data_IF_728699980030
#
_entry.id   IF_728699980030
#
_cell.length_a   1.000
_cell.length_b   1.000
_cell.length_c   1.000
_cell.angle_alpha   90.00
_cell.angle_beta   90.00
_cell.angle_gamma   90.00
#
_symmetry.space_group_name_H-M   'P 1'
#
loop_
_entity.id
_entity.type
_entity.pdbx_description
1 polymer ?
#
# COMPACT_ATOMS: atom_id res chain seq x y z
N UNK A 1 -26.77 -13.61 5.00
CA UNK A 1 -25.73 -14.68 4.59
C UNK A 1 -26.18 -15.36 4.68
N UNK A 2 -26.29 -16.88 4.16
CA UNK A 2 -26.75 -18.33 4.53
C UNK A 2 -26.39 -18.87 5.85
N UNK A 3 -27.39 -19.66 6.53
CA UNK A 3 -26.27 -20.28 8.24
C UNK A 3 -25.65 -21.22 7.70
N UNK A 4 -24.57 -21.32 8.20
CA UNK A 4 -23.47 -22.24 8.34
C UNK A 4 -23.96 -23.58 9.00
N UNK A 5 -24.07 -24.56 8.51
CA UNK A 5 -24.66 -25.84 8.91
C UNK A 5 -23.32 -26.38 10.32
N UNK A 6 -24.33 -26.62 11.53
CA UNK A 6 -23.55 -26.81 13.00
C UNK A 6 -22.42 -27.53 12.91
N UNK A 7 -21.63 -27.30 13.85
CA UNK A 7 -20.53 -28.76 13.75
C UNK A 7 -20.44 -29.84 14.06
N UNK A 8 -21.52 -29.95 14.42
CA UNK A 8 -21.78 -31.55 15.30
C UNK A 8 -22.14 -32.33 13.56
N UNK A 9 -23.22 -31.44 12.71
CA UNK A 9 -23.72 -31.97 11.74
C UNK A 9 -22.41 -32.03 10.53
N UNK A 10 -21.28 -30.75 10.86
CA UNK A 10 -20.30 -30.90 10.05
C UNK A 10 -19.33 -32.20 10.24
N UNK A 11 -19.21 -32.50 11.12
CA UNK A 11 -18.24 -33.86 11.74
C UNK A 11 -19.12 -34.94 11.65
N UNK A 12 -20.35 -35.17 11.22
CA UNK A 12 -21.19 -36.77 11.12
C UNK A 12 -20.83 -36.37 9.68
N UNK A 13 -21.24 -35.10 8.99
CA UNK A 13 -21.09 -35.24 7.23
C UNK A 13 -19.21 -35.55 6.86
N UNK A 14 -18.45 -35.38 7.78
CA UNK A 14 -17.00 -35.67 7.52
C UNK A 14 -16.62 -37.29 7.90
N UNK A 15 -17.00 -37.16 8.90
CA UNK A 15 -17.00 -38.94 9.33
C UNK A 15 -17.78 -40.26 8.51
N UNK A 16 -19.35 -39.68 7.90
CA UNK A 16 -19.96 -40.01 6.91
C UNK A 16 -19.20 -40.47 5.38
N UNK A 17 -18.12 -39.39 5.30
CA UNK A 17 -17.28 -39.43 3.95
C UNK A 17 -15.95 -39.93 3.90
N UNK A 18 -15.19 -40.29 4.89
CA UNK A 18 -14.55 -40.91 5.50
C UNK A 18 -14.70 -42.47 5.35
N UNK A 19 -15.63 -42.61 5.91
CA UNK A 19 -16.46 -44.13 6.09
C UNK A 19 -17.03 -44.89 4.44
N UNK A 20 -16.44 -43.97 3.14
CA UNK A 20 -17.04 -44.02 2.64
C UNK A 20 -18.65 -44.33 2.15
N UNK A 21 -19.36 -43.87 2.75
CA UNK A 21 -20.68 -43.95 2.85
C UNK A 21 -21.49 -43.18 1.39
N UNK A 22 -22.65 -43.13 0.97
CA UNK A 22 -23.45 -42.34 -0.06
C UNK A 22 -23.62 -41.11 0.21
N UNK A 23 -23.30 -39.98 -0.93
CA UNK A 23 -24.27 -38.81 -0.36
C UNK A 23 -25.48 -38.86 0.07
N UNK A 24 -26.38 -40.04 -0.56
CA UNK A 24 -28.05 -40.07 0.21
C UNK A 24 -27.90 -40.23 1.06
N UNK A 25 -27.59 -41.57 1.73
CA UNK A 25 -27.00 -41.94 3.09
C UNK A 25 -26.69 -41.10 3.95
N UNK A 26 -25.50 -40.01 4.18
CA UNK A 26 -25.35 -39.28 4.74
C UNK A 26 -26.72 -38.18 4.82
N UNK A 27 -27.08 -37.75 3.95
CA UNK A 27 -28.38 -36.60 3.82
C UNK A 27 -29.54 -36.52 4.59
N UNK A 28 -29.78 -38.69 4.24
CA UNK A 28 -31.04 -38.95 5.87
C UNK A 28 -30.49 -39.07 6.72
N UNK A 29 -29.27 -39.33 7.31
CA UNK A 29 -28.72 -39.42 8.80
C UNK A 29 -28.72 -38.33 8.61
N UNK A 30 -28.24 -37.24 8.51
CA UNK A 30 -27.52 -35.54 9.27
C UNK A 30 -29.19 -34.82 8.85
N UNK A 31 -29.42 -34.95 8.25
CA UNK A 31 -30.83 -33.51 7.36
C UNK A 31 -30.33 -32.92 6.61
N UNK A 32 -28.87 -32.97 6.18
CA UNK A 32 -28.11 -31.52 5.13
C UNK A 32 -28.05 -32.02 3.78
N UNK A 33 -28.47 -31.29 3.10
CA UNK A 33 -28.81 -30.83 1.48
C UNK A 33 -27.39 -31.81 0.97
N UNK A 34 -27.61 -32.50 -0.15
CA UNK A 34 -26.62 -33.02 -0.63
C UNK A 34 -25.66 -32.08 -1.39
N UNK A 35 -25.72 -30.97 -1.57
CA UNK A 35 -25.40 -29.72 -2.11
C UNK A 35 -24.29 -29.53 -1.24
N UNK A 36 -24.37 -29.77 -0.04
CA UNK A 36 -23.71 -29.18 1.01
C UNK A 36 -22.50 -30.35 1.29
N UNK A 37 -23.03 -31.58 1.42
CA UNK A 37 -22.48 -32.20 1.49
C UNK A 37 -21.06 -32.70 0.45
N UNK A 38 -21.80 -32.64 -0.83
CA UNK A 38 -20.45 -32.42 -1.84
C UNK A 38 -19.50 -31.19 -1.66
N UNK A 39 -19.60 -30.00 -1.46
CA UNK A 39 -18.67 -28.78 -0.72
C UNK A 39 -18.43 -29.46 0.05
N UNK A 40 -18.78 -29.93 1.21
CA UNK A 40 -17.74 -30.38 2.55
C UNK A 40 -16.94 -31.61 1.69
N UNK A 41 -17.49 -32.74 1.10
CA UNK A 41 -16.15 -33.86 0.23
C UNK A 41 -15.45 -32.94 -0.55
N UNK A 42 -15.32 -32.08 -1.16
CA UNK A 42 -14.34 -31.14 -1.91
C UNK A 42 -13.26 -30.34 -1.13
N UNK A 43 -13.87 -29.89 0.17
CA UNK A 43 -13.29 -29.33 1.59
C UNK A 43 -12.24 -30.51 1.43
N UNK A 44 -12.84 -31.37 1.93
CA UNK A 44 -11.90 -32.28 3.29
C UNK A 44 -11.16 -33.61 2.05
N UNK A 45 -11.16 -33.40 0.89
CA UNK A 45 -10.39 -33.91 -0.42
C UNK A 45 -8.76 -32.75 -0.77
N UNK A 46 -9.23 -31.57 -0.22
CA UNK A 46 -8.24 -30.28 -0.52
C UNK A 46 -8.10 -29.60 -1.69
N UNK A 47 -9.84 -29.86 -2.42
CA UNK A 47 -9.48 -29.72 -3.87
C UNK A 47 -10.04 -27.75 -3.84
N UNK A 48 -8.97 -27.45 -3.93
CA UNK A 48 -9.31 -25.68 -3.69
C UNK A 48 -9.96 -25.14 -5.32
N UNK A 49 -10.97 -24.32 -4.53
CA UNK A 49 -11.78 -23.81 -5.34
C UNK A 49 -10.68 -22.95 -6.57
N UNK A 50 -10.99 -23.03 -8.35
CA UNK A 50 -10.68 -22.26 -8.75
C UNK A 50 -10.56 -20.80 -8.67
N UNK A 51 -9.48 -20.15 -8.84
CA UNK A 51 -8.90 -18.77 -9.12
C UNK A 51 -9.80 -18.19 -10.10
N UNK A 52 -11.12 -17.33 -9.34
CA UNK A 52 -12.20 -16.78 -10.08
C UNK A 52 -11.58 -15.28 -11.06
N UNK A 53 -10.56 -15.35 -10.75
CA UNK A 53 -9.91 -14.15 -10.95
C UNK A 53 -10.75 -12.60 -10.04
N UNK A 54 -9.89 -11.49 -10.47
CA UNK A 54 -10.41 -10.51 -9.82
C UNK A 54 -11.02 -8.95 -11.19
N UNK A 55 -11.35 -8.16 -11.12
CA UNK A 55 -11.70 -7.02 -11.78
C UNK A 55 -10.19 -6.69 -12.53
N UNK A 56 -10.60 -6.75 -14.22
CA UNK A 56 -9.63 -6.42 -14.78
C UNK A 56 -8.91 -5.37 -14.19
N UNK A 57 -7.84 -5.05 -14.69
CA UNK A 57 -6.80 -3.42 -13.88
C UNK A 57 -7.57 -2.55 -14.89
N UNK A 58 -7.15 -1.43 -14.45
CA UNK A 58 -8.17 -0.50 -15.43
C UNK A 58 -6.46 -0.22 -16.66
N UNK A 59 -5.25 -0.04 -15.88
CA UNK A 59 -4.62 0.63 -16.24
C UNK A 59 -3.42 -0.55 -16.56
N UNK A 60 -2.67 -0.25 -17.67
CA UNK A 60 -1.38 -1.62 -18.00
C UNK A 60 -0.43 -1.25 -17.75
N UNK A 61 0.35 -2.52 -17.13
CA UNK A 61 1.70 -2.55 -16.44
C UNK A 61 2.84 -1.69 -16.93
N UNK A 62 2.69 -1.31 -18.18
CA UNK A 62 3.67 -0.62 -18.86
C UNK A 62 3.52 0.91 -18.64
N UNK A 63 2.07 1.18 -18.80
CA UNK A 63 1.96 2.39 -18.31
C UNK A 63 2.36 3.15 -16.92
N UNK A 64 1.49 1.63 -16.11
CA UNK A 64 2.16 1.95 -14.74
C UNK A 64 3.89 2.44 -14.57
N UNK A 65 4.46 1.64 -15.15
CA UNK A 65 6.15 1.95 -15.50
C UNK A 65 6.81 3.45 -15.91
N UNK A 66 5.65 3.94 -16.80
CA UNK A 66 5.77 5.25 -16.97
C UNK A 66 5.68 6.22 -16.10
N UNK A 67 4.39 6.30 -15.32
CA UNK A 67 3.66 7.17 -14.19
C UNK A 67 4.49 7.10 -13.26
N UNK A 68 5.17 5.96 -12.60
CA UNK A 68 6.49 5.63 -12.04
C UNK A 68 7.32 6.58 -12.01
N UNK A 69 8.33 6.53 -13.52
CA UNK A 69 8.94 7.05 -13.96
C UNK A 69 8.75 8.60 -13.96
N UNK A 70 7.63 9.06 -14.46
CA UNK A 70 7.61 10.31 -14.31
C UNK A 70 7.36 11.36 -13.38
N UNK A 71 6.76 10.44 -12.30
CA UNK A 71 6.54 11.19 -10.86
C UNK A 71 7.58 11.44 -10.04
N UNK A 72 8.91 10.21 -10.38
CA UNK A 72 10.43 10.24 -10.02
C UNK A 72 11.37 11.10 -10.80
N UNK A 73 11.08 11.79 -11.65
CA UNK A 73 11.52 12.84 -12.41
C UNK A 73 11.07 14.48 -12.41
N UNK A 74 9.83 14.44 -11.44
CA UNK A 74 9.34 15.30 -11.37
C UNK A 74 8.41 16.22 -11.96
N UNK A 75 8.11 15.23 -13.08
CA UNK A 75 7.05 15.78 -14.38
C UNK A 75 5.78 15.73 -14.00
N UNK A 76 5.34 14.68 -13.06
CA UNK A 76 3.93 14.48 -12.29
C UNK A 76 4.37 15.09 -10.97
N UNK A 77 3.45 16.30 -10.06
CA UNK A 77 3.55 16.43 -8.79
C UNK A 77 2.54 15.93 -8.35
N UNK A 78 1.53 16.04 -8.75
CA UNK A 78 -0.12 15.89 -7.92
C UNK A 78 -0.96 14.87 -8.79
N UNK A 79 -1.86 14.06 -8.13
CA UNK A 79 -3.19 13.30 -8.60
C UNK A 79 -3.83 13.87 -9.84
N UNK A 80 -3.88 15.13 -9.85
CA UNK A 80 -4.38 15.27 -10.96
C UNK A 80 -3.60 15.34 -12.31
N UNK A 81 -2.46 15.81 -12.40
CA UNK A 81 -1.17 15.58 -13.19
C UNK A 81 -1.23 14.23 -13.75
N UNK A 82 -1.31 13.45 -12.42
CA UNK A 82 -1.45 11.65 -12.71
C UNK A 82 -2.65 11.45 -13.98
N UNK A 83 -3.94 12.54 -13.73
CA UNK A 83 -4.95 11.80 -13.95
C UNK A 83 -5.24 12.63 -15.82
N UNK A 84 -4.73 13.17 -15.87
CA UNK A 84 -4.71 14.34 -16.75
C UNK A 84 -3.73 13.50 -18.07
N UNK A 85 -2.53 13.46 -17.49
CA UNK A 85 -1.86 11.73 -18.30
C UNK A 85 -2.49 10.66 -19.00
N UNK A 86 -3.15 10.25 -17.98
CA UNK A 86 -3.70 8.98 -17.71
C UNK A 86 -4.71 9.36 -18.81
N UNK A 87 -5.44 10.16 -19.23
CA UNK A 87 -6.61 10.68 -19.84
C UNK A 87 -5.97 10.92 -21.41
N UNK A 88 -4.61 11.49 -21.86
CA UNK A 88 -4.21 12.03 -22.75
C UNK A 88 -4.19 10.81 -23.27
N UNK A 89 -3.76 9.68 -22.71
CA UNK A 89 -3.51 8.42 -23.03
C UNK A 89 -4.76 7.30 -23.62
N UNK A 90 -5.96 7.91 -23.53
CA UNK A 90 -7.30 7.03 -24.05
C UNK A 90 -7.57 6.48 -22.49
N UNK A 91 -7.62 6.70 -21.28
CA UNK A 91 -8.27 6.72 -19.88
C UNK A 91 -9.15 7.12 -19.64
N UNK A 92 -10.19 6.20 -19.26
CA UNK A 92 -11.25 6.80 -18.51
C UNK A 92 -11.20 6.39 -17.29
N UNK A 93 -10.23 7.19 -16.08
CA UNK A 93 -10.18 6.94 -15.19
C UNK A 93 -10.41 8.15 -14.12
N UNK A 94 -11.33 7.86 -13.31
CA UNK A 94 -10.91 9.25 -11.86
C UNK A 94 -10.40 9.52 -10.91
N UNK A 95 -10.04 10.54 -10.69
CA UNK A 95 -8.91 10.92 -9.54
C UNK A 95 -8.80 10.51 -8.30
N UNK A 96 -9.84 9.23 -7.84
CA UNK A 96 -9.97 8.73 -6.67
C UNK A 96 -9.45 6.92 -7.20
N UNK A 97 -9.36 6.84 -8.50
CA UNK A 97 -8.95 5.55 -9.07
C UNK A 97 -7.36 5.60 -9.28
N UNK A 98 -7.07 7.16 -9.97
CA UNK A 98 -5.57 7.28 -9.77
C UNK A 98 -5.23 7.27 -8.53
N UNK A 99 -5.09 7.95 -7.30
CA UNK A 99 -4.90 7.81 -6.25
C UNK A 99 -5.07 6.06 -5.27
N UNK A 100 -5.89 5.49 -5.82
CA UNK A 100 -5.76 3.98 -5.74
C UNK A 100 -4.23 3.15 -6.31
N UNK A 101 -4.08 4.03 -7.64
CA UNK A 101 -3.42 2.92 -8.60
C UNK A 101 -1.97 3.42 -7.91
N UNK A 102 -1.97 5.16 -7.60
CA UNK A 102 -0.05 5.83 -7.28
C UNK A 102 -0.06 4.77 -5.81
N UNK A 103 -0.74 4.75 -4.79
CA UNK A 103 -0.38 3.62 -3.88
C UNK A 103 -0.10 2.12 -4.14
N UNK A 104 -0.66 1.65 -5.10
CA UNK A 104 -0.62 0.63 -6.01
C UNK A 104 0.72 0.44 -6.05
N UNK A 105 1.26 1.25 -7.06
CA UNK A 105 2.45 1.51 -7.66
C UNK A 105 3.76 2.05 -6.27
N UNK A 106 3.15 2.11 -5.36
CA UNK A 106 4.07 2.57 -4.36
C UNK A 106 4.52 3.98 -3.67
N UNK A 107 3.15 4.91 -4.18
CA UNK A 107 3.72 6.00 -3.93
C UNK A 107 2.64 6.99 -2.73
N UNK A 108 2.87 8.01 -1.94
CA UNK A 108 2.26 7.97 -0.72
C UNK A 108 2.53 9.78 -0.83
N UNK A 109 1.19 10.78 -0.85
CA UNK A 109 1.06 12.04 -0.49
C UNK A 109 1.59 12.52 0.32
N UNK A 110 2.24 13.62 0.54
CA UNK A 110 2.67 14.25 1.92
C UNK A 110 3.14 15.20 0.98
N UNK A 111 3.38 16.15 2.16
CA UNK A 111 3.64 17.94 2.25
C UNK A 111 4.93 17.85 1.97
N UNK A 112 5.57 18.83 1.33
CA UNK A 112 6.91 18.81 1.11
C UNK A 112 7.73 20.01 2.07
N UNK A 113 8.43 19.58 3.67
CA UNK A 113 8.64 20.29 4.25
C UNK A 113 9.29 21.64 3.91
N UNK A 114 9.07 22.87 4.22
CA UNK A 114 9.59 24.04 3.71
C UNK A 114 11.30 23.76 3.71
N UNK A 115 12.28 24.16 3.15
CA UNK A 115 13.60 24.31 3.32
C UNK A 115 14.26 25.65 3.08
N UNK A 116 14.95 26.44 3.71
CA UNK A 116 15.22 27.67 3.06
C UNK A 116 16.39 27.53 1.68
N UNK A 117 16.22 28.14 1.11
CA UNK A 117 17.56 28.06 -0.09
C UNK A 117 18.63 28.37 0.29
N UNK A 118 19.77 26.92 -0.27
CA UNK A 118 21.02 27.27 0.20
C UNK A 118 21.89 27.73 -0.68
N UNK A 119 22.39 28.56 -1.64
CA UNK A 119 23.47 28.89 -2.93
C UNK A 119 24.11 27.80 -2.72
N UNK A 120 24.67 26.96 -3.73
CA UNK A 120 25.78 26.33 -4.67
C UNK A 120 27.20 26.51 -3.33
N UNK A 121 27.46 27.48 -3.53
CA UNK A 121 28.14 28.43 -2.65
C UNK A 121 28.58 27.77 -1.25
N UNK A 122 27.36 28.38 -0.93
CA UNK A 122 26.95 27.78 0.92
C UNK A 122 26.82 26.79 1.24
N UNK A 123 26.63 26.00 0.37
CA UNK A 123 26.69 24.42 0.35
C UNK A 123 27.70 23.46 0.43
N UNK A 124 28.54 24.07 -0.56
CA UNK A 124 30.45 23.61 -0.27
C UNK A 124 31.01 24.53 0.85
N UNK A 125 30.69 25.66 1.66
CA UNK A 125 31.16 26.26 2.35
C UNK A 125 30.90 25.20 3.71
N UNK A 126 29.65 24.92 4.01
CA UNK A 126 28.97 24.39 5.05
C UNK A 126 29.20 22.84 5.28
N UNK A 127 29.64 22.13 4.14
CA UNK A 127 30.14 20.58 4.11
C UNK A 127 31.30 21.01 4.25
N UNK A 128 32.24 21.42 4.28
CA UNK A 128 34.09 21.57 4.37
C UNK A 128 33.90 21.91 5.77
N UNK A 129 33.43 23.03 5.99
CA UNK A 129 33.15 23.52 7.67
C UNK A 129 32.91 21.65 8.23
N UNK A 130 31.91 21.24 8.26
CA UNK A 130 31.35 20.36 9.00
C UNK A 130 32.96 19.02 8.50
N UNK A 131 32.87 18.48 7.75
CA UNK A 131 34.20 18.19 6.97
C UNK A 131 35.30 18.22 8.11
N UNK A 132 35.62 19.11 8.30
CA UNK A 132 36.89 19.88 8.90
C UNK A 132 36.67 19.53 10.70
N UNK A 133 35.75 19.84 10.92
CA UNK A 133 35.20 19.18 12.57
C UNK A 133 34.95 17.83 12.93
N UNK A 134 34.73 17.02 11.87
CA UNK A 134 34.57 15.51 12.02
C UNK A 134 35.36 14.70 12.91
N UNK A 135 36.64 15.04 13.30
CA UNK A 135 37.24 14.67 14.16
C UNK A 135 37.26 15.39 15.97
N UNK A 136 36.74 16.35 15.81
CA UNK A 136 36.46 17.09 17.20
C UNK A 136 36.11 16.66 18.14
N UNK A 137 36.89 16.67 19.06
CA UNK A 137 36.60 15.81 20.31
C UNK A 137 35.58 16.86 21.15
N UNK A 138 34.94 16.61 22.55
CA UNK A 138 33.98 16.81 23.35
C UNK A 138 34.85 18.25 24.02
N UNK A 139 36.21 18.19 24.05
CA UNK A 139 37.05 19.28 24.54
C UNK A 139 37.18 20.75 23.66
N UNK A 140 37.17 19.93 22.43
CA UNK A 140 37.83 21.08 21.52
C UNK A 140 36.18 21.85 21.20
N UNK A 141 34.89 21.34 21.53
CA UNK A 141 33.67 22.00 21.25
C UNK A 141 34.08 22.59 22.31
N UNK A 142 33.63 22.24 23.63
CA UNK A 142 33.64 23.28 24.69
C UNK A 142 34.64 24.55 24.41
N UNK A 143 35.78 24.84 23.98
CA UNK A 143 36.12 26.24 23.05
C UNK A 143 35.41 27.18 22.25
N UNK A 144 34.26 26.32 21.71
CA UNK A 144 33.25 27.06 20.73
C UNK A 144 32.20 27.77 21.23
N UNK A 145 31.80 29.16 21.33
CA UNK A 145 30.42 29.92 21.98
C UNK A 145 29.96 29.96 20.45
N UNK A 146 28.63 29.61 20.38
CA UNK A 146 27.68 30.13 19.62
C UNK A 146 26.64 30.92 20.17
N UNK A 147 26.58 31.85 19.16
CA UNK A 147 25.53 33.34 19.11
C UNK A 147 24.55 33.46 17.84
N UNK A 148 23.47 33.41 18.20
CA UNK A 148 22.69 33.76 16.77
C UNK A 148 21.72 35.07 17.36
N UNK A 149 20.96 35.81 16.45
CA UNK A 149 20.18 36.64 16.74
C UNK A 149 18.24 36.27 16.62
N UNK A 150 17.94 36.48 17.08
CA UNK A 150 15.91 36.00 16.30
C UNK A 150 15.23 37.61 16.67
N UNK A 151 14.57 37.90 16.24
CA UNK A 151 13.69 39.06 15.54
C UNK A 151 12.68 38.86 16.80
N UNK A 152 12.43 39.20 17.34
CA UNK A 152 11.09 39.36 18.69
C UNK A 152 10.43 40.43 18.38
N UNK A 153 8.84 40.51 17.65
CA UNK A 153 8.07 41.48 17.33
C UNK A 153 7.39 42.19 18.82
N UNK A 154 7.79 42.92 19.17
CA UNK A 154 6.58 43.23 20.40
C UNK A 154 5.32 43.68 20.11
N UNK A 155 5.12 44.37 19.12
CA UNK A 155 3.71 45.03 18.19
C UNK A 155 3.46 44.53 17.00
N UNK A 156 2.22 44.45 16.27
CA UNK A 156 2.46 44.07 14.99
C UNK A 156 3.28 42.65 14.50
N UNK A 157 2.59 42.36 13.34
CA UNK A 157 3.25 41.57 12.24
C UNK A 157 3.98 42.98 10.82
N UNK A 158 4.91 42.05 10.68
CA UNK A 158 5.59 43.46 9.65
C UNK A 158 4.55 43.25 7.90
#
# INVERSE_FOLDING_TARGET
>A
MPKKVSNDKREAVKSGIRSGRTTMDISRTTGVSKWTINRIRKEEKNIKARNRGGRPVVVKKITNAIIRLKLRQGLLRTDSDAQLFLRSLGYSISKRSVRRLLRKIGFKSGIKKYKPFISYTNQKKRLKWCRDKTSWTVEDWKSVIFSDETKINVWGAD
#
